data_IF_543334815995
#
_entry.id   IF_543334815995
#
_cell.length_a   1.000
_cell.length_b   1.000
_cell.length_c   1.000
_cell.angle_alpha   90.00
_cell.angle_beta   90.00
_cell.angle_gamma   90.00
#
_symmetry.space_group_name_H-M   'P 1'
#
loop_
_entity.id
_entity.type
_entity.pdbx_description
1 polymer ?
#
# COMPACT_ATOMS: atom_id res chain seq x y z
N UNK A 1 -4.46 -4.62 15.14
CA UNK A 1 -3.59 -6.37 14.79
C UNK A 1 -2.58 -5.98 15.16
N UNK A 2 -1.80 -7.08 15.24
CA UNK A 2 0.17 -6.66 15.53
C UNK A 2 0.27 -6.79 14.28
N UNK A 3 1.28 -6.01 13.27
CA UNK A 3 1.66 -6.05 12.13
C UNK A 3 1.89 -7.26 11.54
N UNK A 4 1.34 -8.51 10.81
CA UNK A 4 1.89 -9.20 10.84
C UNK A 4 3.34 -9.37 9.57
N UNK A 5 4.37 -10.56 10.77
CA UNK A 5 5.70 -10.51 9.88
C UNK A 5 6.02 -10.63 8.35
N UNK A 6 4.73 -11.32 7.79
CA UNK A 6 4.39 -11.65 6.67
C UNK A 6 4.40 -10.33 5.64
N UNK A 7 3.15 -9.21 5.99
CA UNK A 7 3.13 -8.19 5.84
C UNK A 7 4.27 -7.28 5.68
N UNK A 8 5.39 -7.53 6.67
CA UNK A 8 6.98 -6.95 6.79
C UNK A 8 7.40 -7.43 5.97
N UNK A 9 7.83 -8.33 5.38
CA UNK A 9 8.47 -9.41 4.13
C UNK A 9 7.88 -8.90 3.40
N UNK A 10 6.17 -9.09 3.02
CA UNK A 10 5.71 -8.23 1.58
C UNK A 10 6.39 -6.94 1.04
N UNK A 11 6.08 -6.04 2.22
CA UNK A 11 7.25 -4.39 1.90
C UNK A 11 8.32 -4.77 1.36
N UNK A 12 9.11 -5.64 1.91
CA UNK A 12 10.59 -5.34 1.97
C UNK A 12 10.75 -6.39 0.28
N UNK A 13 10.09 -7.49 -0.26
CA UNK A 13 10.18 -8.04 -1.17
C UNK A 13 9.93 -7.29 -2.35
N UNK A 14 8.99 -5.75 -1.87
CA UNK A 14 8.34 -5.45 -2.67
C UNK A 14 9.43 -3.78 -2.77
N UNK A 15 9.50 -3.67 -1.96
CA UNK A 15 10.75 -2.19 -1.73
C UNK A 15 12.31 -2.47 -2.10
N UNK A 16 12.60 -3.31 -1.75
CA UNK A 16 14.04 -3.65 -1.52
C UNK A 16 14.37 -3.38 -3.30
N UNK A 17 13.67 -4.25 -4.14
CA UNK A 17 14.32 -4.20 -5.69
C UNK A 17 13.99 -3.05 -6.26
N UNK A 18 12.77 -2.03 -5.64
CA UNK A 18 12.20 -0.59 -6.36
C UNK A 18 13.69 0.11 -6.05
N UNK A 19 14.06 -0.31 -4.36
CA UNK A 19 15.05 1.05 -4.03
C UNK A 19 16.48 0.84 -4.81
N UNK A 20 16.91 -0.23 -5.33
CA UNK A 20 17.84 -0.86 -5.42
C UNK A 20 17.97 -0.32 -7.15
N UNK A 21 16.53 -0.71 -8.14
CA UNK A 21 16.36 0.19 -8.91
C UNK A 21 16.44 1.57 -9.17
N UNK A 22 16.27 2.31 -8.26
CA UNK A 22 16.37 3.80 -8.21
C UNK A 22 18.07 4.20 -8.27
N UNK A 23 18.95 3.19 -7.17
CA UNK A 23 20.21 3.36 -7.40
C UNK A 23 20.75 3.45 -8.58
N UNK A 24 20.64 2.16 -9.30
CA UNK A 24 20.70 2.39 -10.70
C UNK A 24 20.28 3.43 -11.80
N UNK A 25 19.31 3.66 -11.50
CA UNK A 25 18.72 4.74 -12.64
C UNK A 25 19.80 6.20 -12.38
N UNK A 26 20.09 6.38 -10.83
CA UNK A 26 20.75 7.43 -10.36
C UNK A 26 22.18 7.60 -11.41
N UNK A 27 22.99 5.87 -11.20
CA UNK A 27 23.97 6.13 -11.51
C UNK A 27 24.08 6.46 -13.28
N UNK A 28 23.02 5.72 -13.83
CA UNK A 28 22.62 6.44 -15.13
C UNK A 28 22.44 7.17 -15.90
N UNK A 29 21.66 8.42 -14.95
CA UNK A 29 21.41 9.86 -15.15
C UNK A 29 22.42 10.28 -14.92
N UNK A 30 23.60 9.63 -14.23
CA UNK A 30 24.78 10.89 -13.68
C UNK A 30 25.76 10.33 -15.39
N UNK A 31 25.88 9.30 -15.25
CA UNK A 31 26.32 8.55 -16.75
C UNK A 31 25.79 9.88 -18.15
N UNK A 32 24.99 10.08 -18.49
CA UNK A 32 24.15 10.57 -19.27
C UNK A 32 24.84 12.17 -19.90
N UNK A 33 25.37 12.54 -21.27
CA UNK A 33 25.65 13.86 -21.93
C UNK A 33 25.05 14.63 -20.82
N UNK A 34 25.95 15.82 -20.25
CA UNK A 34 25.25 16.97 -19.93
C UNK A 34 23.70 17.33 -20.16
N UNK A 35 23.50 17.65 -21.92
CA UNK A 35 22.86 17.97 -22.69
C UNK A 35 21.85 17.54 -23.19
N UNK A 36 21.55 15.98 -22.25
CA UNK A 36 20.21 15.24 -22.30
C UNK A 36 20.10 14.78 -20.74
N UNK A 37 20.74 15.46 -19.66
CA UNK A 37 20.15 15.59 -18.29
C UNK A 37 19.52 16.62 -18.11
N UNK A 38 17.71 16.57 -18.19
CA UNK A 38 16.94 16.76 -17.89
C UNK A 38 16.24 16.57 -16.25
N UNK A 39 16.06 17.52 -15.55
CA UNK A 39 15.55 17.30 -13.89
C UNK A 39 13.98 16.43 -14.53
N UNK A 40 13.52 16.54 -14.95
CA UNK A 40 12.03 16.16 -15.58
C UNK A 40 12.40 14.97 -15.25
N UNK A 41 13.02 14.38 -16.21
CA UNK A 41 13.92 12.58 -15.70
C UNK A 41 13.84 12.08 -14.68
N UNK A 42 14.45 12.45 -13.60
CA UNK A 42 14.62 12.28 -12.21
C UNK A 42 13.50 12.09 -11.18
N UNK A 43 12.91 13.36 -11.17
CA UNK A 43 11.67 14.05 -10.46
C UNK A 43 10.95 12.66 -10.33
N UNK A 44 10.02 12.24 -10.70
CA UNK A 44 9.43 10.87 -10.74
C UNK A 44 10.01 9.89 -9.76
N UNK A 45 11.07 9.94 -10.16
CA UNK A 45 12.36 8.75 -9.36
C UNK A 45 12.43 9.02 -8.37
N UNK A 46 12.84 9.91 -7.91
CA UNK A 46 13.08 10.37 -6.85
C UNK A 46 11.82 10.08 -5.51
N UNK A 47 10.42 10.86 -6.24
CA UNK A 47 9.43 10.34 -5.39
C UNK A 47 9.28 9.20 -5.40
N UNK A 48 9.32 8.61 -5.98
CA UNK A 48 8.96 6.87 -6.11
C UNK A 48 10.34 6.56 -4.54
N UNK A 49 11.51 6.93 -5.43
CA UNK A 49 12.30 6.61 -3.95
C UNK A 49 11.76 6.92 -2.20
N UNK A 50 11.50 7.78 -2.14
CA UNK A 50 10.92 8.62 -1.21
C UNK A 50 9.85 7.85 -0.26
N UNK A 51 8.77 7.43 -1.42
CA UNK A 51 7.40 6.50 -1.23
C UNK A 51 8.12 5.08 -0.90
N UNK A 52 9.14 4.61 -1.32
CA UNK A 52 9.16 2.99 -0.87
C UNK A 52 10.36 3.02 0.68
N UNK A 53 11.01 4.33 0.46
CA UNK A 53 12.42 4.22 1.71
C UNK A 53 10.86 4.87 3.05
N UNK A 54 10.17 5.61 2.72
CA UNK A 54 8.92 5.63 3.77
C UNK A 54 7.97 4.57 4.34
N UNK A 55 7.84 3.54 3.19
CA UNK A 55 6.86 2.87 3.53
C UNK A 55 7.85 1.15 4.26
N UNK A 56 9.47 1.22 3.72
CA UNK A 56 10.08 0.66 4.73
C UNK A 56 10.32 0.92 6.17
N UNK A 57 10.28 2.49 6.49
CA UNK A 57 10.83 2.76 7.83
C UNK A 57 9.29 2.86 7.99
N UNK A 58 8.08 2.69 7.66
CA UNK A 58 7.06 2.89 8.47
C UNK A 58 6.67 1.55 8.89
N UNK A 59 6.83 0.45 8.07
CA UNK A 59 6.98 -0.86 8.69
C UNK A 59 7.92 -1.30 9.87
N UNK A 60 8.79 -0.14 9.77
CA UNK A 60 9.57 -0.68 11.66
C UNK A 60 8.92 -0.25 12.62
N UNK A 61 8.35 1.21 11.69
CA UNK A 61 7.60 2.19 13.48
C UNK A 61 6.43 1.49 13.42
N UNK A 62 5.55 0.91 12.80
CA UNK A 62 4.39 0.81 13.20
C UNK A 62 4.15 -0.53 13.87
N UNK A 63 3.87 -0.94 14.81
CA UNK A 63 3.52 -2.04 16.04
C UNK A 63 2.15 -3.09 15.50
N UNK A 64 1.08 -2.21 15.19
CA UNK A 64 -0.31 -2.46 15.58
C UNK A 64 -0.46 -1.74 13.73
N UNK A 65 -1.72 -2.78 13.02
CA UNK A 65 -2.06 -2.38 12.16
C UNK A 65 -3.50 -1.96 12.50
N UNK A 66 -3.89 -0.84 12.21
CA UNK A 66 -5.38 -0.30 12.26
C UNK A 66 -6.02 -0.25 10.73
N UNK A 67 -7.53 0.30 10.90
CA UNK A 67 -8.24 0.49 9.84
C UNK A 67 -7.74 1.41 8.70
N UNK A 68 -7.11 2.67 9.27
CA UNK A 68 -6.75 3.38 9.05
C UNK A 68 -5.30 3.40 8.31
N UNK A 69 -4.39 2.68 8.63
CA UNK A 69 -2.83 1.87 8.14
C UNK A 69 -3.14 0.71 6.77
N UNK A 70 -4.64 0.16 6.78
CA UNK A 70 -4.98 -0.77 5.64
C UNK A 70 -5.00 -0.02 4.76
N UNK A 71 -5.76 0.95 4.79
CA UNK A 71 -6.21 1.86 3.65
C UNK A 71 -4.98 2.90 2.88
N UNK A 72 -3.97 3.00 3.79
CA UNK A 72 -3.35 3.85 3.55
C UNK A 72 -2.16 2.77 2.53
N UNK A 73 -2.00 1.81 2.91
CA UNK A 73 -1.28 0.57 2.01
C UNK A 73 -2.13 0.17 0.96
N UNK A 74 -3.11 0.35 0.61
CA UNK A 74 -4.13 0.10 -0.14
C UNK A 74 -3.71 1.42 -0.93
N UNK A 75 -3.87 2.46 -0.63
CA UNK A 75 -3.08 3.89 -1.63
C UNK A 75 -1.94 3.28 -2.06
N UNK A 76 -0.87 3.22 -1.60
CA UNK A 76 0.41 2.88 -1.85
C UNK A 76 0.40 2.71 -2.57
N UNK A 77 -0.30 1.22 -2.62
CA UNK A 77 -0.18 -0.01 -3.56
C UNK A 77 -0.65 0.31 -4.67
N UNK A 78 -1.87 1.15 -4.78
CA UNK A 78 -2.28 1.57 -5.96
C UNK A 78 -1.40 2.97 -6.82
N UNK A 79 -0.90 3.61 -5.85
CA UNK A 79 0.18 4.62 -6.58
C UNK A 79 1.56 4.35 -7.40
N UNK A 80 2.10 3.12 -6.46
CA UNK A 80 2.96 2.36 -7.07
C UNK A 80 2.42 1.29 -8.36
N UNK A 81 1.37 0.73 -8.27
CA UNK A 81 0.78 -0.02 -9.44
C UNK A 81 0.38 1.09 -10.92
N UNK A 82 0.05 2.49 -10.35
CA UNK A 82 0.04 3.38 -11.69
C UNK A 82 0.83 3.99 -12.30
N UNK A 83 2.40 3.92 -11.05
CA UNK A 83 3.41 4.57 -11.36
C UNK A 83 4.55 3.62 -12.93
N UNK A 84 4.14 2.32 -12.08
CA UNK A 84 4.62 1.02 -13.06
C UNK A 84 3.67 0.81 -14.26
N UNK A 85 2.60 1.15 -14.20
CA UNK A 85 2.26 0.87 -15.58
C UNK A 85 1.96 1.80 -16.48
N UNK A 86 2.16 3.11 -15.84
CA UNK A 86 2.78 4.41 -16.23
C UNK A 86 4.09 4.49 -17.18
N UNK A 87 4.90 4.04 -16.67
CA UNK A 87 6.32 3.57 -17.08
C UNK A 87 6.87 2.37 -18.20
N UNK A 88 5.60 0.83 -18.48
CA UNK A 88 5.27 0.31 -19.16
C UNK A 88 4.54 1.20 -20.30
N UNK A 89 3.83 1.64 -20.51
CA UNK A 89 3.04 2.36 -20.95
C UNK A 89 3.97 3.32 -22.17
N UNK A 90 5.07 4.24 -21.65
CA UNK A 90 6.09 4.76 -22.26
C UNK A 90 7.01 4.50 -22.97
N UNK A 91 7.13 3.36 -22.54
CA UNK A 91 8.14 2.23 -23.10
C UNK A 91 7.51 1.89 -24.31
N UNK A 92 6.02 1.12 -24.60
CA UNK A 92 5.81 0.84 -25.17
C UNK A 92 5.42 1.98 -26.51
N UNK A 93 5.29 3.30 -25.93
CA UNK A 93 4.50 4.37 -26.68
C UNK A 93 6.03 5.30 -27.56
N UNK A 94 7.17 5.08 -26.42
CA UNK A 94 8.12 5.86 -27.64
C UNK A 94 9.64 4.81 -26.57
N UNK A 95 9.88 3.62 -27.39
CA UNK A 95 10.60 2.98 -26.99
C UNK A 95 12.36 3.59 -27.56
N UNK A 96 12.60 4.58 -28.11
CA UNK A 96 13.72 5.46 -28.51
C UNK A 96 13.60 6.89 -27.88
N UNK A 97 12.71 7.54 -27.26
CA UNK A 97 12.36 8.86 -26.34
C UNK A 97 12.93 8.74 -25.37
N UNK A 98 13.57 7.72 -24.41
CA UNK A 98 14.13 7.49 -23.09
C UNK A 98 15.26 6.90 -22.86
N UNK A 99 16.35 7.19 -22.91
CA UNK A 99 17.59 6.18 -22.50
C UNK A 99 17.54 5.42 -21.03
N UNK A 100 17.17 6.12 -20.32
CA UNK A 100 16.97 5.47 -18.83
C UNK A 100 15.74 4.19 -19.12
N UNK A 101 14.83 4.15 -19.60
CA UNK A 101 13.94 3.86 -19.43
C UNK A 101 14.05 2.03 -20.35
N UNK A 102 14.52 2.36 -21.09
CA UNK A 102 15.22 0.87 -21.84
C UNK A 102 15.27 -0.59 -21.41
N UNK A 103 15.89 -0.25 -20.12
CA UNK A 103 16.21 -1.79 -19.38
C UNK A 103 15.29 -1.90 -18.39
N UNK A 104 14.32 -1.18 -18.18
CA UNK A 104 13.38 -1.38 -16.92
C UNK A 104 11.97 -2.20 -17.19
N UNK A 105 11.82 -2.95 -18.08
CA UNK A 105 11.11 -4.05 -18.44
C UNK A 105 10.37 -5.17 -17.11
N UNK A 106 11.54 -5.37 -16.91
CA UNK A 106 11.61 -6.49 -16.24
C UNK A 106 11.14 -5.76 -14.55
N UNK A 107 12.33 -4.32 -14.52
CA UNK A 107 11.93 -3.75 -13.12
C UNK A 107 10.42 -2.95 -13.02
N UNK A 108 9.93 -2.38 -14.11
CA UNK A 108 8.40 -2.10 -14.01
C UNK A 108 7.32 -3.07 -13.72
N UNK A 109 7.92 -4.29 -14.51
CA UNK A 109 7.06 -5.61 -14.36
C UNK A 109 7.05 -5.84 -12.59
N UNK A 110 8.68 -6.04 -12.10
CA UNK A 110 8.39 -5.97 -10.45
C UNK A 110 7.67 -5.38 -9.76
N UNK A 111 7.65 -3.70 -10.07
CA UNK A 111 6.46 -2.75 -9.31
C UNK A 111 5.39 -2.86 -9.57
N UNK A 112 4.70 -3.65 -10.57
CA UNK A 112 3.52 -3.52 -10.88
C UNK A 112 2.86 -5.03 -10.16
N UNK A 113 3.99 -5.90 -10.17
CA UNK A 113 3.89 -7.15 -9.27
C UNK A 113 3.84 -6.93 -7.71
N UNK A 114 4.78 -6.37 -7.33
CA UNK A 114 4.82 -6.03 -6.15
C UNK A 114 3.92 -5.12 -5.49
N UNK A 115 2.97 -3.81 -6.50
CA UNK A 115 1.88 -3.35 -5.94
C UNK A 115 0.83 -3.91 -5.80
N UNK A 116 0.80 -5.29 -6.19
CA UNK A 116 -0.13 -6.02 -6.42
C UNK A 116 -0.66 -6.64 -5.23
N UNK A 117 0.51 -7.95 -4.96
CA UNK A 117 1.49 -8.47 -3.96
C UNK A 117 0.79 -7.54 -2.56
N UNK A 118 1.49 -6.07 -2.22
CA UNK A 118 0.97 -5.47 -1.03
C UNK A 118 -0.67 -4.95 -1.05
N UNK A 119 -1.12 -4.70 -2.65
CA UNK A 119 -2.86 -4.41 -2.44
C UNK A 119 -3.50 -5.31 -2.07
N UNK A 120 -3.45 -6.60 -2.30
CA UNK A 120 -4.15 -8.27 -2.05
C UNK A 120 -3.91 -7.99 -0.45
N UNK A 121 -2.58 -7.74 0.62
CA UNK A 121 -2.52 -7.99 1.72
C UNK A 121 -3.39 -6.28 2.41
N UNK A 122 -3.36 -5.62 1.76
CA UNK A 122 -3.67 -4.24 2.18
C UNK A 122 -5.52 -4.52 2.09
N UNK A 123 -5.56 -4.55 1.23
CA UNK A 123 -7.25 -5.51 1.27
C UNK A 123 -7.56 -6.48 1.64
N UNK A 124 -6.95 -7.14 2.23
CA UNK A 124 -7.58 -8.49 3.17
C UNK A 124 -7.39 -7.87 4.37
N UNK A 125 -6.12 -7.04 5.00
CA UNK A 125 -6.50 -6.45 6.15
C UNK A 125 -7.63 -5.31 6.45
N UNK A 126 -7.95 -4.58 5.40
CA UNK A 126 -9.61 -3.78 5.26
C UNK A 126 -10.64 -4.45 5.70
N UNK A 127 -10.74 -5.51 5.10
CA UNK A 127 -11.95 -7.13 5.04
C UNK A 127 -11.83 -7.35 6.79
N UNK A 128 -10.26 -7.58 7.37
CA UNK A 128 -10.41 -8.26 8.66
C UNK A 128 -11.16 -7.46 9.24
N UNK A 129 -11.07 -5.73 9.30
CA UNK A 129 -11.52 -5.05 10.24
C UNK A 129 -12.74 -4.46 9.96
N UNK A 130 -13.08 -4.69 8.41
CA UNK A 130 -14.63 -4.77 8.43
C UNK A 130 -15.52 -5.79 8.78
N UNK A 131 -14.95 -6.52 8.82
CA UNK A 131 -16.09 -7.75 9.71
C UNK A 131 -15.99 -7.72 11.15
N UNK A 132 -14.30 -7.24 12.06
CA UNK A 132 -14.81 -6.68 13.22
C UNK A 132 -15.88 -6.06 13.14
N UNK A 133 -15.98 -5.14 12.89
CA UNK A 133 -16.78 -3.73 13.17
C UNK A 133 -17.89 -4.29 12.81
N UNK A 134 -18.13 -5.15 11.90
CA UNK A 134 -19.99 -5.59 11.84
C UNK A 134 -20.25 -6.28 13.28
N UNK A 135 -19.30 -7.06 13.71
CA UNK A 135 -19.21 -8.16 14.86
C UNK A 135 -19.57 -7.47 15.87
N UNK A 136 -18.66 -6.55 15.77
CA UNK A 136 -18.96 -5.82 17.62
C UNK A 136 -20.32 -4.80 17.15
N UNK A 137 -21.16 -4.15 16.09
CA UNK A 137 -22.21 -4.05 16.26
C UNK A 137 -23.22 -4.90 16.07
N UNK A 138 -23.35 -6.01 15.89
CA UNK A 138 -24.26 -7.17 15.85
C UNK A 138 -24.13 -7.53 17.39
N UNK A 139 -23.23 -7.81 18.27
CA UNK A 139 -23.18 -7.66 19.22
C UNK A 139 -23.83 -6.54 20.34
N UNK A 140 -23.39 -5.65 19.88
CA UNK A 140 -23.78 -4.61 21.07
C UNK A 140 -25.76 -4.41 20.53
N UNK A 141 -26.25 -4.50 19.34
CA UNK A 141 -27.29 -4.64 19.02
C UNK A 141 -27.61 -5.83 20.07
N UNK A 142 -27.74 -7.19 19.62
CA UNK A 142 -28.03 -8.07 20.82
C UNK A 142 -27.91 -7.89 22.38
N UNK A 143 -26.96 -7.24 22.98
CA UNK A 143 -27.03 -6.89 24.26
C UNK A 143 -28.03 -5.98 24.38
N UNK A 144 -28.32 -4.66 23.41
CA UNK A 144 -29.73 -3.63 23.46
C UNK A 144 -31.36 -4.26 23.50
N UNK A 145 -31.03 -5.44 22.74
CA UNK A 145 -32.50 -6.13 23.01
C UNK A 145 -32.36 -7.00 24.44
N UNK A 146 -31.58 -7.65 24.48
CA UNK A 146 -31.66 -8.78 25.62
C UNK A 146 -31.98 -7.61 27.21
N UNK A 147 -31.46 -6.50 27.17
CA UNK A 147 -32.07 -5.49 28.32
C UNK A 147 -32.98 -5.20 28.10
N UNK A 148 -33.92 -4.57 27.18
CA UNK A 148 -35.39 -4.51 26.85
C UNK A 148 -36.35 -5.61 26.94
N UNK A 149 -36.22 -7.18 26.90
CA UNK A 149 -36.64 -7.93 26.90
C UNK A 149 -36.50 -8.53 28.85
N UNK A 150 -35.91 -8.22 29.56
CA UNK A 150 -35.54 -8.43 30.50
C UNK A 150 -36.02 -7.91 32.13
N UNK A 151 -37.03 -6.83 31.92
CA UNK A 151 -37.30 -6.02 32.89
C UNK A 151 -38.82 -7.15 33.33
N UNK A 152 -39.25 -7.90 34.07
CA UNK A 152 -40.70 -8.33 34.79
C UNK A 152 -41.50 -6.90 34.99
N UNK A 153 -42.54 -6.71 34.54
CA UNK A 153 -43.58 -5.40 34.84
C UNK A 153 -43.56 -5.53 36.73
N UNK A 154 -43.35 -4.52 37.32
CA UNK A 154 -43.97 -4.85 39.02
C UNK A 154 -45.53 -5.22 39.00
N UNK A 155 -45.49 -5.95 39.79
CA UNK A 155 -47.42 -6.51 39.67
C UNK A 155 -47.66 -5.09 40.21
N UNK A 156 -48.83 -4.69 39.47
CA UNK A 156 -49.76 -3.59 39.98
C UNK A 156 -50.57 -3.96 41.30
N UNK A 157 -50.48 -3.79 42.44
CA UNK A 157 -51.22 -3.34 43.65
C UNK A 157 -52.24 -3.44 42.94
N UNK A 158 -53.52 -3.84 42.89
CA UNK A 158 -55.08 -3.72 43.04
C UNK A 158 -55.30 -3.50 44.56
N UNK A 159 -55.94 -2.11 45.34
CA UNK A 159 -56.63 -1.62 46.62
C UNK A 159 -56.76 -0.70 46.12
#
# INVERSE_FOLDING_TARGET
>A
MILPFRTRMTIFIVALPGILDMFWILERFLGLPPGLRHAGMIVPEILLLGALVALVMWSFVVRWLHRKETVILLGVALAMAAGGISRLLWIVWSPLGDPLLKPHLFEAGGLVTGALILGIEAESGRRYFLRMEEKSRSVSASVSTGEKSGKPSPPGRSG
#
